data_IF_863152706378
#
_entry.id   IF_863152706378
#
_cell.length_a   1.000
_cell.length_b   1.000
_cell.length_c   1.000
_cell.angle_alpha   90.00
_cell.angle_beta   90.00
_cell.angle_gamma   90.00
#
_symmetry.space_group_name_H-M   'P 1'
#
loop_
_entity.id
_entity.type
_entity.pdbx_description
1 polymer ?
#
# COMPACT_ATOMS: atom_id res chain seq x y z
N UNK A 1 16.82 8.79 -3.35
CA UNK A 1 16.02 10.44 -4.12
C UNK A 1 15.66 9.66 -5.76
N UNK A 2 15.65 9.15 -6.18
CA UNK A 2 15.15 8.89 -7.27
C UNK A 2 13.33 8.19 -7.21
N UNK A 3 13.25 7.21 -6.52
CA UNK A 3 12.08 6.57 -6.15
C UNK A 3 10.72 7.63 -5.87
N UNK A 4 11.16 8.73 -5.17
CA UNK A 4 10.36 9.74 -4.19
C UNK A 4 10.01 10.87 -5.80
N UNK A 5 11.23 11.01 -6.76
CA UNK A 5 10.98 11.47 -7.87
C UNK A 5 10.30 11.08 -8.58
N UNK A 6 10.55 9.13 -9.02
CA UNK A 6 9.46 8.50 -10.10
C UNK A 6 8.39 8.42 -8.97
N UNK A 7 7.83 8.27 -8.33
CA UNK A 7 6.40 8.47 -7.29
C UNK A 7 5.77 9.27 -7.35
N UNK A 8 6.01 10.83 -7.61
CA UNK A 8 6.05 12.12 -7.98
C UNK A 8 5.96 12.52 -9.72
N UNK A 9 6.41 12.30 -10.66
CA UNK A 9 6.40 12.18 -11.62
C UNK A 9 5.20 11.14 -12.15
N UNK A 10 4.67 9.89 -11.54
CA UNK A 10 4.06 8.85 -11.84
C UNK A 10 2.36 9.27 -11.20
N UNK A 11 2.31 9.70 -10.44
CA UNK A 11 1.10 10.41 -9.53
C UNK A 11 1.08 11.72 -8.79
N UNK A 12 2.05 12.36 -9.20
CA UNK A 12 1.63 14.04 -8.91
C UNK A 12 1.93 14.11 -7.86
N UNK A 13 1.33 15.42 -7.05
CA UNK A 13 1.80 16.07 -5.96
C UNK A 13 1.49 15.23 -4.68
N UNK A 14 1.77 15.16 -3.55
CA UNK A 14 1.44 14.29 -1.88
C UNK A 14 0.55 13.51 -1.97
N UNK A 15 -0.38 13.63 -2.84
CA UNK A 15 -1.82 12.60 -3.08
C UNK A 15 -2.05 12.41 -1.71
N UNK A 16 -2.68 13.78 -0.69
CA UNK A 16 -3.01 13.69 0.36
C UNK A 16 -4.27 13.07 0.65
N UNK A 17 -5.60 13.53 -0.37
CA UNK A 17 -6.83 12.36 -0.39
C UNK A 17 -6.68 11.14 -0.59
N UNK A 18 -5.62 10.39 -1.06
CA UNK A 18 -5.87 9.12 -1.67
C UNK A 18 -4.63 9.03 0.13
N UNK A 19 -3.96 9.47 0.49
CA UNK A 19 -3.47 8.81 1.69
C UNK A 19 -4.40 9.20 3.15
N UNK A 20 -5.24 9.94 2.97
CA UNK A 20 -6.23 10.01 4.20
C UNK A 20 -7.28 8.84 4.02
N UNK A 21 -7.59 8.36 2.26
CA UNK A 21 -8.46 7.49 2.53
C UNK A 21 -7.86 5.86 2.67
N UNK A 22 -6.27 5.55 2.30
CA UNK A 22 -5.73 4.63 2.58
C UNK A 22 -5.36 4.66 4.27
N UNK A 23 -5.71 5.96 4.91
CA UNK A 23 -5.64 5.76 6.73
C UNK A 23 -6.77 5.73 7.39
N UNK A 24 -7.94 5.59 6.85
CA UNK A 24 -9.08 5.41 6.73
C UNK A 24 -9.55 3.86 6.93
N UNK A 25 -9.32 3.44 5.44
CA UNK A 25 -9.16 2.14 5.02
C UNK A 25 -8.49 1.21 5.72
N UNK A 26 -7.37 1.61 6.36
CA UNK A 26 -6.34 0.37 7.42
C UNK A 26 -6.75 0.53 8.70
N UNK A 27 -7.50 1.70 9.04
CA UNK A 27 -8.41 1.85 10.44
C UNK A 27 -9.76 0.71 10.57
N UNK A 28 -10.38 1.52 9.23
CA UNK A 28 -11.77 0.27 9.35
C UNK A 28 -11.13 -1.05 9.25
N UNK A 29 -10.08 -1.79 8.50
CA UNK A 29 -10.29 -2.81 8.37
C UNK A 29 -9.66 -3.92 9.63
N UNK A 30 -8.61 -2.64 10.56
CA UNK A 30 -8.25 -2.89 11.67
C UNK A 30 -8.86 -3.19 12.76
N UNK A 31 -9.92 -2.10 12.20
CA UNK A 31 -11.43 -2.41 14.01
C UNK A 31 -12.11 -3.36 13.45
N UNK A 32 -12.23 -4.29 11.59
CA UNK A 32 -13.18 -5.02 11.98
C UNK A 32 -12.65 -6.31 11.88
N UNK A 33 -11.17 -6.30 11.81
CA UNK A 33 -10.19 -7.69 12.02
C UNK A 33 -10.13 -7.75 13.12
N UNK A 34 -10.21 -6.72 14.02
CA UNK A 34 -9.89 -6.84 15.81
C UNK A 34 -11.31 -7.33 16.50
N UNK A 35 -12.84 -7.08 15.73
CA UNK A 35 -13.49 -7.85 16.35
C UNK A 35 -14.10 -9.05 15.51
N UNK A 36 -13.35 -9.02 14.81
CA UNK A 36 -13.62 -10.82 13.88
C UNK A 36 -13.47 -11.80 14.88
N UNK A 37 -14.72 -12.78 14.89
CA UNK A 37 -14.50 -14.01 15.59
C UNK A 37 -13.62 -14.77 15.10
N UNK A 38 -13.13 -16.16 15.73
CA UNK A 38 -11.92 -16.92 15.32
C UNK A 38 -11.91 -17.55 13.96
N UNK A 39 -12.92 -17.64 13.65
CA UNK A 39 -12.89 -18.28 12.42
C UNK A 39 -13.33 -16.78 11.16
N UNK A 40 -13.42 -15.79 11.45
CA UNK A 40 -13.71 -14.83 10.58
C UNK A 40 -12.69 -14.61 9.33
N UNK A 41 -13.06 -14.81 8.26
CA UNK A 41 -11.39 -13.94 6.87
C UNK A 41 -11.49 -12.72 7.58
N UNK A 42 -10.04 -12.87 7.06
CA UNK A 42 -9.17 -11.28 7.74
C UNK A 42 -9.94 -10.06 6.21
N UNK A 43 -10.56 -8.95 6.55
CA UNK A 43 -10.76 -8.20 5.80
C UNK A 43 -9.61 -7.00 5.22
N UNK A 44 -9.02 -7.19 4.18
CA UNK A 44 -7.96 -6.21 3.81
C UNK A 44 -8.76 -4.92 3.71
N UNK A 45 -7.54 -3.50 3.94
CA UNK A 45 -8.14 -2.48 3.74
C UNK A 45 -7.99 -1.56 2.54
N UNK A 46 -8.48 -2.36 1.49
CA UNK A 46 -8.47 -2.22 0.00
C UNK A 46 -10.09 -2.57 -0.63
N UNK A 47 -10.39 -3.37 0.74
CA UNK A 47 -11.82 -3.89 0.92
C UNK A 47 -13.10 -2.57 1.17
N UNK A 48 -12.29 -1.53 1.48
CA UNK A 48 -12.76 0.02 1.89
C UNK A 48 -12.45 1.02 0.98
N UNK A 49 -11.55 0.50 -0.09
CA UNK A 49 -11.29 1.25 -1.57
C UNK A 49 -11.66 0.81 -2.51
N UNK A 50 -12.31 0.83 -3.34
CA UNK A 50 -12.50 -0.47 -4.32
C UNK A 50 -12.10 0.06 -5.52
N UNK A 51 -11.89 1.54 -5.87
CA UNK A 51 -11.06 2.06 -6.77
C UNK A 51 -9.92 2.23 -6.55
N UNK A 52 -8.70 1.62 -5.83
CA UNK A 52 -7.16 1.10 -5.40
C UNK A 52 -7.01 0.28 -5.90
N UNK A 53 -6.58 -0.47 -7.12
CA UNK A 53 -6.03 -1.26 -7.07
C UNK A 53 -4.92 -1.70 -5.96
N UNK A 54 -5.10 -2.98 -5.81
CA UNK A 54 -3.98 -3.52 -4.87
C UNK A 54 -2.53 -3.94 -4.91
N UNK A 55 -1.33 -3.54 -4.77
CA UNK A 55 -0.41 -3.75 -4.85
C UNK A 55 0.11 -4.46 -5.68
N UNK A 56 0.42 -5.27 -6.64
CA UNK A 56 1.07 -6.71 -6.79
C UNK A 56 2.11 -6.62 -5.83
N UNK A 57 2.35 -8.06 -5.04
CA UNK A 57 3.14 -8.39 -4.73
C UNK A 57 4.37 -8.41 -5.07
N UNK A 58 5.29 -7.40 -5.01
CA UNK A 58 6.41 -7.52 -6.09
C UNK A 58 7.67 -8.57 -5.24
N UNK A 59 7.60 -9.64 -5.38
CA UNK A 59 9.28 -10.22 -4.73
C UNK A 59 9.50 -10.17 -5.24
N UNK A 60 10.40 -9.33 -4.70
CA UNK A 60 12.09 -8.82 -5.15
C UNK A 60 12.90 -9.24 -4.08
N UNK A 61 13.78 -9.91 -4.40
CA UNK A 61 15.15 -10.36 -3.35
C UNK A 61 15.60 -9.13 -2.96
N UNK A 62 16.17 -9.17 -1.83
CA UNK A 62 17.22 -8.63 -0.93
C UNK A 62 18.24 -7.84 -1.95
N UNK A 63 18.63 -8.78 -2.48
CA UNK A 63 19.86 -7.99 -3.38
C UNK A 63 19.44 -7.48 -4.53
N UNK A 64 18.03 -8.15 -5.34
CA UNK A 64 17.23 -7.38 -6.48
C UNK A 64 17.53 -6.14 -5.94
N UNK A 65 16.54 -5.79 -4.46
CA UNK A 65 15.92 -4.22 -4.20
C UNK A 65 17.93 -3.35 -3.87
N UNK A 66 18.94 -3.69 -3.35
CA UNK A 66 20.22 -3.61 -3.53
C UNK A 66 20.65 -3.30 -5.05
N UNK A 67 20.83 -3.57 -5.85
CA UNK A 67 21.09 -3.78 -7.09
C UNK A 67 20.32 -2.50 -8.06
N UNK A 68 18.95 -2.62 -7.64
CA UNK A 68 17.93 -1.38 -8.07
C UNK A 68 18.22 -0.01 -7.59
N UNK A 69 18.51 0.22 -6.66
CA UNK A 69 19.10 1.46 -5.62
C UNK A 69 20.21 1.94 -5.62
N UNK A 70 21.76 0.89 -6.74
CA UNK A 70 23.32 1.00 -6.80
C UNK A 70 22.86 1.67 -8.44
N UNK A 71 21.98 1.18 -9.04
CA UNK A 71 22.03 1.79 -10.98
C UNK A 71 23.01 1.11 -11.97
N UNK A 72 23.19 -0.27 -11.22
CA UNK A 72 24.12 -0.78 -11.85
C UNK A 72 23.27 -2.04 -12.74
#
# INVERSE_FOLDING_TARGET
MAIWKAYRQRRGSLNIGRRIEQAIGNALAFYANSNRGKNGKEISPYAFMPHEEQPKAIEMSAEDYFNSMIGR
#
